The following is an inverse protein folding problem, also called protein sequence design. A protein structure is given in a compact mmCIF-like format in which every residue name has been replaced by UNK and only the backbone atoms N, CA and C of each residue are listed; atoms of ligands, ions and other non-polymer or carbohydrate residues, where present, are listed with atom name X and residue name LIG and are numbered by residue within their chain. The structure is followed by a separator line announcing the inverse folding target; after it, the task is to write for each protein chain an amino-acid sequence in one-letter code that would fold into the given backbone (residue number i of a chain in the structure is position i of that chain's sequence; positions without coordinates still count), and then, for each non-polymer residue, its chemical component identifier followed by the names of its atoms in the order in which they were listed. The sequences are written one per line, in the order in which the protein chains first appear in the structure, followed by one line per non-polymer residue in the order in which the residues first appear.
data_IF_208178620500
#
_entry.id   IF_208178620500
#
_cell.length_a   1.000
_cell.length_b   1.000
_cell.length_c   1.000
_cell.angle_alpha   90.00
_cell.angle_beta   90.00
_cell.angle_gamma   90.00
#
_symmetry.space_group_name_H-M   'P 1'
#
loop_
_entity.id
_entity.type
_entity.pdbx_description
1 polymer ?
#
# COMPACT_ATOMS: atom_id res chain seq x y z
N UNK A 1 -41.45 20.91 -12.87
CA UNK A 1 -40.58 20.07 -13.96
C UNK A 1 -39.71 20.30 -14.45
N UNK A 2 -39.52 21.88 -15.22
CA UNK A 2 -38.97 22.54 -16.34
C UNK A 2 -37.51 22.67 -15.73
N UNK A 3 -37.52 23.11 -13.85
CA UNK A 3 -36.30 23.53 -13.54
C UNK A 3 -35.45 22.37 -13.14
N UNK A 4 -35.72 21.60 -12.48
CA UNK A 4 -35.09 20.45 -12.65
C UNK A 4 -33.97 19.51 -13.59
N UNK A 5 -34.78 19.53 -14.80
CA UNK A 5 -34.27 19.53 -15.87
C UNK A 5 -33.14 19.93 -16.43
N UNK A 6 -33.35 21.70 -15.99
CA UNK A 6 -32.24 22.24 -16.78
C UNK A 6 -31.17 22.16 -15.44
N UNK A 7 -31.00 22.22 -14.11
CA UNK A 7 -29.97 21.88 -13.43
C UNK A 7 -29.62 20.47 -13.48
N UNK A 8 -30.25 19.47 -13.82
CA UNK A 8 -29.62 18.20 -14.24
C UNK A 8 -28.72 18.12 -15.67
N UNK A 9 -29.23 19.03 -16.43
CA UNK A 9 -28.42 19.21 -17.86
C UNK A 9 -27.08 19.90 -17.70
N UNK A 10 -27.40 20.93 -16.46
CA UNK A 10 -25.88 21.91 -15.79
C UNK A 10 -25.61 21.46 -15.55
N UNK A 11 -25.69 20.71 -14.28
CA UNK A 11 -24.62 19.35 -13.88
C UNK A 11 -23.76 18.50 -14.87
N UNK A 12 -24.76 17.75 -15.53
CA UNK A 12 -24.34 16.76 -16.45
C UNK A 12 -23.53 17.72 -17.58
N UNK A 13 -23.47 19.25 -17.87
CA UNK A 13 -22.41 20.08 -18.40
C UNK A 13 -21.28 20.20 -17.80
N UNK A 14 -21.27 20.52 -16.68
CA UNK A 14 -20.54 20.80 -15.54
C UNK A 14 -19.60 19.61 -15.23
N UNK A 15 -20.08 17.94 -15.36
CA UNK A 15 -18.91 16.48 -15.57
C UNK A 15 -18.70 16.71 -17.09
N UNK A 16 -19.41 17.35 -17.57
CA UNK A 16 -18.30 16.82 -18.87
C UNK A 16 -17.33 17.67 -19.65
N UNK A 17 -17.44 19.09 -18.91
CA UNK A 17 -16.36 20.30 -18.97
C UNK A 17 -15.14 20.29 -17.90
N UNK A 18 -15.28 18.82 -16.66
CA UNK A 18 -13.84 18.43 -16.05
C UNK A 18 -13.39 17.49 -15.97
N UNK A 19 -13.42 16.37 -16.68
CA UNK A 19 -12.51 15.46 -17.19
C UNK A 19 -11.62 15.64 -18.10
N UNK A 20 -11.10 16.85 -18.03
CA UNK A 20 -9.82 16.78 -18.65
C UNK A 20 -8.57 16.06 -18.89
N UNK A 21 -7.65 15.58 -19.83
CA UNK A 21 -6.53 14.78 -19.66
C UNK A 21 -5.80 14.76 -18.43
N UNK A 22 -5.36 16.54 -18.07
CA UNK A 22 -4.70 16.77 -17.11
C UNK A 22 -5.56 16.08 -16.01
N UNK A 23 -6.77 16.34 -15.54
CA UNK A 23 -7.66 15.80 -14.02
C UNK A 23 -7.00 14.46 -14.21
N UNK A 24 -7.43 13.81 -15.23
CA UNK A 24 -7.10 12.04 -15.24
C UNK A 24 -5.60 11.73 -14.54
N UNK A 25 -4.90 12.57 -15.19
CA UNK A 25 -3.31 12.28 -15.07
C UNK A 25 -3.18 12.64 -13.42
N UNK A 26 -4.08 13.93 -13.21
CA UNK A 26 -3.31 14.27 -11.73
C UNK A 26 -4.30 13.10 -10.77
N UNK A 27 -5.55 12.36 -11.25
CA UNK A 27 -6.30 11.84 -10.08
C UNK A 27 -5.09 10.40 -10.38
N UNK A 28 -4.91 9.69 -11.32
CA UNK A 28 -3.82 8.81 -11.38
C UNK A 28 -2.15 8.95 -10.43
N UNK A 29 -1.70 10.14 -10.73
CA UNK A 29 -0.25 10.70 -9.98
C UNK A 29 -0.84 10.66 -8.43
N UNK A 30 -2.24 11.09 -7.87
CA UNK A 30 -2.40 10.82 -6.84
C UNK A 30 -2.97 9.49 -5.95
N UNK A 31 -3.31 8.70 -7.00
CA UNK A 31 -3.84 7.18 -6.30
C UNK A 31 -2.16 6.61 -6.55
N UNK A 32 -1.43 7.03 -7.09
CA UNK A 32 -0.20 6.32 -7.20
C UNK A 32 0.69 6.56 -5.71
N UNK A 33 0.48 7.99 -5.63
CA UNK A 33 0.96 8.51 -4.25
C UNK A 33 0.43 7.86 -3.47
N UNK A 34 -1.07 7.82 -2.70
CA UNK A 34 -1.81 7.37 -2.33
C UNK A 34 -1.22 5.84 -1.49
N UNK A 35 -0.69 5.12 -3.04
CA UNK A 35 -0.65 3.42 -2.90
C UNK A 35 1.14 3.64 -2.25
N UNK A 36 1.92 4.25 -2.12
CA UNK A 36 2.96 4.05 -2.18
C UNK A 36 2.95 4.69 -0.56
N UNK A 37 2.29 5.78 -0.35
CA UNK A 37 2.15 5.96 1.44
C UNK A 37 1.27 4.00 2.07
N UNK A 38 0.40 3.77 1.35
CA UNK A 38 -0.24 2.28 2.14
C UNK A 38 0.52 1.72 1.96
N UNK A 39 1.88 1.21 1.17
CA UNK A 39 2.19 0.01 0.73
C UNK A 39 3.73 0.35 2.03
N UNK A 40 4.12 1.45 2.30
CA UNK A 40 4.95 2.04 3.41
C UNK A 40 4.43 1.75 4.87
N UNK A 41 2.76 1.85 5.24
CA UNK A 41 2.10 1.82 6.21
C UNK A 41 2.16 0.35 6.66
N UNK A 42 1.85 -0.42 5.47
CA UNK A 42 1.77 -1.92 5.54
C UNK A 42 3.00 -2.68 5.70
N UNK A 43 3.93 -2.30 5.28
CA UNK A 43 5.47 -2.70 5.67
C UNK A 43 5.64 -2.72 7.50
N UNK A 44 5.70 -1.25 7.67
CA UNK A 44 5.53 -0.85 8.99
C UNK A 44 4.63 -1.61 10.02
N UNK A 45 3.50 -1.99 10.23
CA UNK A 45 2.63 -2.53 10.67
C UNK A 45 2.64 -3.91 10.76
N UNK A 46 2.80 -4.79 9.63
CA UNK A 46 3.73 -6.23 9.91
C UNK A 46 4.39 -6.51 10.27
N UNK A 47 5.52 -5.85 10.45
CA UNK A 47 6.66 -6.03 10.87
C UNK A 47 6.70 -5.95 12.93
N UNK A 48 5.84 -4.82 13.21
CA UNK A 48 5.19 -4.37 14.32
C UNK A 48 4.78 -5.44 15.01
N UNK A 49 3.10 -6.30 14.05
CA UNK A 49 2.69 -7.54 14.32
C UNK A 49 4.12 -8.44 14.58
N UNK A 50 4.51 -8.61 13.71
CA UNK A 50 5.65 -10.06 13.90
C UNK A 50 6.56 -9.76 15.12
N UNK A 51 7.07 -8.73 15.06
CA UNK A 51 7.67 -8.25 16.74
C UNK A 51 7.19 -8.58 18.28
N UNK A 52 5.99 -8.24 18.06
CA UNK A 52 4.92 -8.96 19.28
C UNK A 52 4.54 -9.87 19.02
N UNK A 53 4.87 -11.11 18.14
CA UNK A 53 4.12 -12.36 18.25
C UNK A 53 2.55 -12.37 17.79
N UNK A 54 2.10 -11.41 17.23
CA UNK A 54 0.41 -11.38 16.87
C UNK A 54 0.50 -12.37 15.92
N UNK A 55 -0.21 -13.58 15.23
CA UNK A 55 0.04 -14.43 14.27
C UNK A 55 -1.14 -13.73 13.25
N UNK A 56 -1.63 -12.12 13.41
CA UNK A 56 -2.24 -11.54 12.19
C UNK A 56 -0.76 -10.98 11.22
N UNK A 57 0.21 -10.61 11.27
CA UNK A 57 1.18 -10.55 10.99
C UNK A 57 1.74 -11.19 9.18
N UNK A 58 0.83 -12.67 9.43
CA UNK A 58 0.28 -13.31 7.82
C UNK A 58 -0.18 -12.80 6.98
N UNK A 59 -1.36 -12.67 7.56
CA UNK A 59 -2.55 -12.14 6.84
C UNK A 59 -2.46 -10.97 5.79
N UNK A 60 -1.70 -9.57 6.88
CA UNK A 60 -1.17 -8.65 6.35
C UNK A 60 0.01 -8.21 5.21
N UNK A 61 0.44 -9.51 5.26
CA UNK A 61 1.95 -9.45 4.34
C UNK A 61 1.06 -9.63 3.34
N UNK A 62 0.65 -10.60 3.19
CA UNK A 62 -0.65 -10.88 1.86
C UNK A 62 -1.43 -9.75 1.69
N UNK A 63 -2.00 -9.11 2.17
CA UNK A 63 -2.51 -7.51 2.13
C UNK A 63 -1.46 -6.79 1.17
N UNK A 64 -0.89 -6.46 1.93
CA UNK A 64 0.35 -6.08 1.11
C UNK A 64 0.99 -6.29 -0.32
N UNK A 65 1.28 -7.63 -0.22
CA UNK A 65 1.62 -8.32 -1.57
C UNK A 65 0.72 -7.75 -2.90
N UNK A 66 -0.50 -8.14 -2.63
CA UNK A 66 -1.60 -7.18 -3.13
C UNK A 66 -1.85 -6.34 -3.67
N UNK A 67 -1.17 -5.08 -2.78
CA UNK A 67 -1.69 -4.01 -3.10
C UNK A 67 -0.12 -3.74 -3.71
N UNK A 68 0.90 -4.18 -3.55
CA UNK A 68 1.89 -3.82 -4.54
C UNK A 68 1.50 -4.16 -5.81
N UNK A 69 1.14 -5.27 -6.20
CA UNK A 69 0.85 -5.84 -7.67
C UNK A 69 -0.07 -4.95 -8.14
N UNK A 70 -1.27 -4.17 -7.31
CA UNK A 70 -2.31 -3.31 -7.88
C UNK A 70 -1.76 -2.08 -7.97
N UNK A 71 -0.21 -1.56 -7.53
CA UNK A 71 0.58 -0.07 -7.92
C UNK A 71 1.25 -0.64 -8.66
N UNK A 72 1.50 -1.73 -9.32
CA UNK A 72 2.17 -1.74 -10.51
C UNK A 72 4.10 -1.93 -10.39
N UNK A 73 4.00 -2.65 -8.80
CA UNK A 73 5.68 -2.88 -8.41
C UNK A 73 5.98 -4.29 -9.06
N UNK A 74 6.86 -4.46 -9.37
CA UNK A 74 8.26 -5.51 -10.29
C UNK A 74 7.94 -6.57 -9.38
N UNK A 75 7.44 -8.00 -9.99
CA UNK A 75 7.59 -9.07 -9.47
C UNK A 75 8.79 -9.22 -8.34
N UNK A 76 9.95 -8.81 -8.94
CA UNK A 76 11.38 -8.92 -8.66
C UNK A 76 11.60 -7.72 -6.98
N UNK A 77 11.03 -6.49 -7.33
CA UNK A 77 10.65 -5.72 -6.22
C UNK A 77 9.64 -6.22 -4.98
N UNK A 78 8.77 -6.69 -5.13
CA UNK A 78 7.66 -7.47 -4.21
C UNK A 78 8.63 -8.45 -3.41
N UNK A 79 9.46 -9.37 -4.35
CA UNK A 79 10.19 -10.39 -3.51
C UNK A 79 11.18 -9.92 -2.89
N UNK A 80 11.84 -9.10 -2.93
CA UNK A 80 13.06 -8.32 -2.13
C UNK A 80 12.63 -8.07 -1.26
N UNK A 81 11.36 -7.40 -0.95
CA UNK A 81 10.32 -6.74 -0.17
C UNK A 81 10.31 -7.94 1.09
N UNK A 82 9.64 -9.10 0.39
CA UNK A 82 9.26 -9.93 1.11
C UNK A 82 10.51 -11.10 1.81
N UNK A 83 11.90 -10.98 0.75
CA UNK A 83 12.89 -11.72 1.50
C UNK A 83 13.70 -11.01 2.40
N UNK A 84 13.25 -9.32 2.51
CA UNK A 84 14.00 -8.96 3.94
C UNK A 84 13.13 -8.18 5.04
N UNK A 85 11.70 -9.13 4.95
CA UNK A 85 10.86 -9.47 6.38
C UNK A 85 11.11 -9.76 7.58
N UNK A 86 11.43 -9.75 8.64
CA UNK A 86 12.07 -10.41 9.49
C UNK A 86 11.43 -11.85 9.89
N UNK A 87 10.49 -12.06 9.17
CA UNK A 87 10.13 -13.84 9.55
C UNK A 87 11.08 -14.81 8.34
N UNK A 88 11.39 -13.93 7.43
CA UNK A 88 11.84 -14.73 6.73
C UNK A 88 12.89 -15.36 6.95
N UNK A 89 13.91 -16.74 6.85
CA UNK A 89 14.71 -17.29 7.21
C UNK A 89 16.47 -16.54 6.77
N UNK A 90 16.09 -15.99 5.41
CA UNK A 90 17.19 -15.09 5.02
C UNK A 90 17.50 -13.81 5.82
N UNK A 91 16.43 -13.37 6.53
CA UNK A 91 16.75 -11.91 7.16
C UNK A 91 17.50 -11.75 7.99
N UNK A 92 16.96 -13.23 9.00
CA UNK A 92 17.88 -13.77 10.05
C UNK A 92 19.14 -13.72 10.12
N UNK A 93 19.75 -14.01 8.60
CA UNK A 93 21.24 -14.37 8.30
C UNK A 93 22.21 -12.70 8.68
N UNK A 94 20.99 -11.46 8.01
CA UNK A 94 21.72 -10.03 7.78
C UNK A 94 21.27 -9.73 9.45
N UNK A 95 20.91 -10.23 10.19
CA UNK A 95 20.04 -9.17 11.35
C UNK A 95 21.35 -9.44 13.17
N UNK A 96 22.14 -10.43 12.84
CA UNK A 96 23.08 -10.62 13.79
C UNK A 96 23.74 -10.91 14.80
N UNK A 97 21.90 -10.73 15.94
CA UNK A 97 21.73 -10.94 16.91
C UNK A 97 20.25 -11.99 17.28
N UNK A 98 20.61 -12.55 18.05
CA UNK A 98 19.84 -13.35 18.61
C UNK A 98 18.98 -12.51 19.70
N UNK A 99 17.83 -12.54 19.81
CA UNK A 99 17.03 -12.15 19.95
C UNK A 99 17.50 -12.40 21.65
N UNK A 100 17.57 -14.12 21.90
CA UNK A 100 18.03 -14.70 23.77
C UNK A 100 19.62 -13.87 24.14
N UNK A 101 20.55 -13.09 22.89
CA UNK A 101 21.33 -12.39 23.54
C UNK A 101 21.29 -10.59 24.20
N UNK A 102 19.89 -10.16 24.24
CA UNK A 102 19.89 -8.97 24.36
C UNK A 102 19.38 -9.28 25.46
N UNK A 103 18.39 -10.91 26.14
CA UNK A 103 18.18 -10.74 28.13
C UNK A 103 18.95 -10.66 28.81
N UNK A 104 20.36 -10.64 28.83
CA UNK A 104 21.08 -10.68 29.70
C UNK A 104 22.09 -10.02 30.32
N UNK A 105 20.91 -8.78 31.45
CA UNK A 105 21.37 -8.01 32.01
C UNK A 105 20.46 -8.19 33.17
#
# INVERSE_FOLDING_TARGET
MQRALLQKVELDGLFKEAVDEETVEQAANMSSQINLVWDSLLYEKYIVEYMLGLTTWEEWLEVAVEKFELAGASATDIAVMVKNHCSSESALEGMGFKIDEIVQT
#
